data_IF_924623312588
#
_entry.id   IF_924623312588
#
_cell.length_a   1.000
_cell.length_b   1.000
_cell.length_c   1.000
_cell.angle_alpha   90.00
_cell.angle_beta   90.00
_cell.angle_gamma   90.00
#
_symmetry.space_group_name_H-M   'P 1'
#
loop_
_entity.id
_entity.type
_entity.pdbx_description
1 polymer ?
#
# COMPACT_ATOMS: atom_id res chain seq x y z
N UNK A 1 11.01 -10.64 -42.16
CA UNK A 1 10.45 -10.64 -40.74
C UNK A 1 11.42 -12.10 -40.04
N UNK A 2 11.43 -11.55 -38.68
CA UNK A 2 12.75 -12.55 -37.92
C UNK A 2 13.43 -11.35 -37.33
N UNK A 3 13.62 -10.15 -36.61
CA UNK A 3 14.30 -10.09 -35.80
C UNK A 3 13.84 -9.46 -34.51
N UNK A 4 12.48 -8.95 -34.05
CA UNK A 4 11.48 -9.00 -33.35
C UNK A 4 11.07 -9.70 -32.49
N UNK A 5 10.90 -10.95 -32.68
CA UNK A 5 10.71 -12.31 -32.48
C UNK A 5 12.38 -12.65 -31.05
N UNK A 6 13.26 -12.29 -31.12
CA UNK A 6 14.22 -12.56 -30.34
C UNK A 6 14.86 -11.82 -29.13
N UNK A 7 14.07 -10.68 -29.20
CA UNK A 7 13.94 -9.66 -28.01
C UNK A 7 12.82 -9.93 -27.14
N UNK A 8 12.26 -10.73 -27.40
CA UNK A 8 11.24 -11.01 -26.30
C UNK A 8 11.83 -12.30 -24.94
N UNK A 9 12.67 -12.84 -25.56
CA UNK A 9 13.25 -14.09 -24.89
C UNK A 9 14.11 -14.19 -24.08
N UNK A 10 15.24 -12.94 -24.24
CA UNK A 10 16.19 -12.26 -23.19
C UNK A 10 15.46 -11.74 -21.50
N UNK A 11 13.89 -12.08 -21.42
CA UNK A 11 13.76 -11.32 -20.07
C UNK A 11 13.94 -12.47 -18.74
N UNK A 12 15.05 -12.37 -18.28
CA UNK A 12 15.90 -13.38 -17.60
C UNK A 12 14.78 -13.00 -16.04
N UNK A 13 14.25 -14.92 -16.12
CA UNK A 13 13.56 -15.05 -15.07
C UNK A 13 14.17 -15.66 -13.95
N UNK A 14 14.94 -14.96 -13.73
CA UNK A 14 15.81 -15.55 -12.10
C UNK A 14 16.50 -14.01 -11.36
N UNK A 15 14.78 -14.07 -10.26
CA UNK A 15 15.21 -13.30 -9.09
C UNK A 15 16.03 -13.82 -8.07
N UNK A 16 16.76 -14.46 -8.13
CA UNK A 16 17.55 -15.77 -7.85
C UNK A 16 18.97 -15.62 -8.23
N UNK A 17 19.71 -16.04 -7.27
CA UNK A 17 21.29 -16.44 -7.54
C UNK A 17 21.48 -17.59 -6.29
N UNK A 18 21.98 -18.67 -7.09
CA UNK A 18 22.87 -19.76 -6.19
C UNK A 18 23.73 -18.90 -5.04
N UNK A 19 23.98 -19.39 -4.11
CA UNK A 19 24.78 -18.84 -2.66
C UNK A 19 26.29 -19.03 -3.35
N UNK A 20 27.17 -18.16 -2.99
CA UNK A 20 28.44 -18.54 -3.88
C UNK A 20 29.32 -19.77 -2.87
N UNK A 21 29.03 -20.01 -1.91
CA UNK A 21 29.74 -20.67 -0.83
C UNK A 21 28.71 -21.99 -0.69
N UNK A 22 27.59 -22.25 -0.57
CA UNK A 22 26.48 -23.37 -0.66
C UNK A 22 25.37 -23.68 -1.72
N UNK A 23 25.71 -24.38 -2.48
CA UNK A 23 24.77 -24.96 -3.79
C UNK A 23 23.68 -25.20 -3.52
N UNK A 24 22.78 -25.51 -1.85
CA UNK A 24 22.18 -26.31 -1.74
C UNK A 24 20.64 -24.70 -1.29
N UNK A 25 21.42 -23.60 -1.66
CA UNK A 25 20.54 -22.20 -1.02
C UNK A 25 20.81 -21.58 -2.07
N UNK A 26 19.85 -20.63 -2.00
CA UNK A 26 19.28 -19.39 -3.02
C UNK A 26 19.61 -17.87 -2.15
N UNK A 27 19.75 -17.08 -2.81
CA UNK A 27 19.66 -15.37 -2.74
C UNK A 27 19.12 -15.16 -3.94
N UNK A 28 17.78 -15.06 -2.79
CA UNK A 28 16.61 -13.83 -3.55
C UNK A 28 16.53 -12.25 -3.33
N UNK A 29 16.80 -12.10 -4.81
CA UNK A 29 16.27 -10.39 -4.65
C UNK A 29 15.26 -9.43 -4.59
N UNK A 30 14.90 -8.94 -3.45
CA UNK A 30 14.18 -8.07 -3.40
C UNK A 30 13.79 -6.37 -3.51
N UNK A 31 13.35 -5.83 -4.13
CA UNK A 31 13.32 -4.26 -3.84
C UNK A 31 13.01 -3.60 -2.73
N UNK A 32 13.42 -2.23 -1.97
CA UNK A 32 12.68 -1.66 -0.75
C UNK A 32 11.18 -1.74 -0.96
N UNK A 33 10.42 -2.37 -0.67
CA UNK A 33 8.87 -1.79 -1.18
C UNK A 33 8.41 -0.79 -0.53
N UNK A 34 8.66 -0.56 0.53
CA UNK A 34 8.52 1.80 1.17
C UNK A 34 8.81 2.56 0.28
N UNK A 35 10.13 2.08 -0.49
CA UNK A 35 10.10 2.91 -1.40
C UNK A 35 9.46 2.87 -2.96
N UNK A 36 8.68 1.76 -3.44
CA UNK A 36 8.56 1.60 -4.69
C UNK A 36 6.67 2.22 -4.12
N UNK A 37 6.17 2.32 -3.04
CA UNK A 37 5.06 2.77 -2.74
C UNK A 37 4.67 4.22 -2.74
N UNK A 38 6.20 4.28 -1.84
CA UNK A 38 6.57 6.16 -2.51
C UNK A 38 6.22 6.58 -3.58
N UNK A 39 7.08 5.83 -4.69
CA UNK A 39 7.25 6.27 -6.10
C UNK A 39 6.26 6.11 -6.49
N UNK A 40 4.89 5.22 -6.27
CA UNK A 40 4.05 5.14 -7.13
C UNK A 40 3.07 6.45 -6.67
N UNK A 41 3.32 6.62 -5.06
CA UNK A 41 2.44 8.08 -4.91
C UNK A 41 2.75 9.20 -5.55
N UNK A 42 4.02 9.79 -5.06
CA UNK A 42 4.77 10.54 -6.20
C UNK A 42 4.31 10.81 -7.65
N UNK A 43 4.40 9.68 -8.51
CA UNK A 43 4.32 9.30 -10.04
C UNK A 43 2.44 9.78 -10.07
N UNK A 44 1.92 9.31 -9.28
CA UNK A 44 0.27 10.15 -9.03
C UNK A 44 0.41 11.61 -9.05
N UNK A 45 0.66 12.04 -8.43
CA UNK A 45 0.83 13.29 -7.89
C UNK A 45 1.46 14.47 -8.40
N UNK A 46 2.61 13.81 -9.53
CA UNK A 46 3.53 14.34 -10.20
C UNK A 46 2.31 14.24 -11.81
N UNK A 47 1.93 13.03 -12.09
CA UNK A 47 1.29 13.18 -13.61
C UNK A 47 0.05 13.42 -13.45
N UNK A 48 -1.13 13.71 -12.45
CA UNK A 48 -2.09 13.85 -11.91
C UNK A 48 -3.33 12.24 -12.37
N UNK A 49 -2.79 11.59 -13.47
CA UNK A 49 -3.68 10.42 -13.94
C UNK A 49 -2.57 9.24 -14.21
N UNK A 50 -3.24 8.03 -14.16
CA UNK A 50 -2.83 6.75 -13.62
C UNK A 50 -3.62 5.36 -14.73
N UNK A 51 -3.06 4.98 -15.57
CA UNK A 51 -4.26 4.17 -16.14
C UNK A 51 -3.65 2.48 -15.62
N UNK A 52 -4.59 1.91 -15.37
CA UNK A 52 -4.59 0.98 -15.13
C UNK A 52 -5.68 -0.06 -15.48
N UNK A 53 -5.67 -1.10 -15.54
CA UNK A 53 -6.38 -2.34 -15.89
C UNK A 53 -8.25 -2.03 -15.84
N UNK A 54 -8.53 -1.91 -14.61
CA UNK A 54 -9.80 -1.45 -13.88
C UNK A 54 -10.29 -0.20 -14.35
N UNK A 55 -9.39 0.71 -15.39
CA UNK A 55 -9.75 2.00 -15.48
C UNK A 55 -8.38 3.46 -15.42
N UNK A 56 -8.96 4.30 -15.10
CA UNK A 56 -8.43 5.60 -14.86
C UNK A 56 -8.28 5.99 -13.34
N UNK A 57 -7.03 6.11 -12.94
CA UNK A 57 -7.01 6.22 -11.36
C UNK A 57 -6.64 8.20 -11.36
N UNK A 58 -7.30 9.07 -10.86
CA UNK A 58 -7.36 10.46 -10.75
C UNK A 58 -7.29 10.94 -9.48
N UNK A 59 -5.46 11.73 -9.65
CA UNK A 59 -5.85 12.23 -8.48
C UNK A 59 -6.62 13.36 -8.30
N UNK A 60 -7.36 14.17 -8.71
CA UNK A 60 -8.41 14.60 -7.95
C UNK A 60 -9.41 14.04 -7.59
N UNK A 61 -9.84 13.16 -7.50
CA UNK A 61 -10.69 12.44 -6.32
C UNK A 61 -9.55 12.50 -5.10
N UNK A 62 -8.27 12.41 -4.79
CA UNK A 62 -7.76 12.91 -3.60
C UNK A 62 -8.06 14.28 -3.09
N UNK A 63 -7.99 15.05 -3.94
CA UNK A 63 -8.06 16.42 -4.04
C UNK A 63 -9.43 16.57 -3.45
N UNK A 64 -10.19 16.77 -4.35
CA UNK A 64 -12.01 16.49 -3.83
C UNK A 64 -12.32 16.27 -2.62
N UNK A 65 -12.03 14.62 -2.34
CA UNK A 65 -12.15 13.96 -0.88
C UNK A 65 -11.30 14.96 0.23
N UNK A 66 -10.19 15.62 -0.22
CA UNK A 66 -9.25 16.38 1.00
C UNK A 66 -10.24 17.87 1.06
N UNK A 67 -10.82 18.78 0.22
CA UNK A 67 -11.42 19.93 0.34
C UNK A 67 -12.46 19.34 1.44
N UNK A 68 -13.03 18.86 1.01
CA UNK A 68 -14.27 18.27 1.42
C UNK A 68 -14.39 18.09 2.78
N UNK A 69 -13.84 16.80 2.74
CA UNK A 69 -13.62 16.41 4.32
C UNK A 69 -12.88 17.45 5.66
N UNK A 70 -11.71 17.92 4.93
CA UNK A 70 -11.69 19.29 5.84
C UNK A 70 -12.52 20.30 5.86
N UNK A 71 -13.63 20.34 5.41
CA UNK A 71 -15.00 21.53 6.04
C UNK A 71 -15.88 20.66 7.22
N UNK A 72 -15.41 19.41 7.06
CA UNK A 72 -16.18 19.21 8.22
C UNK A 72 -16.03 18.89 9.63
N UNK A 73 -16.50 18.90 10.75
CA UNK A 73 -16.11 18.95 12.50
C UNK A 73 -15.59 17.70 12.36
N UNK A 74 -16.06 16.46 11.89
CA UNK A 74 -16.28 14.96 12.13
C UNK A 74 -15.59 14.53 10.43
N UNK A 75 -14.15 14.28 10.23
CA UNK A 75 -13.44 14.12 9.12
C UNK A 75 -13.46 12.37 9.00
N UNK A 76 -13.89 11.69 7.94
CA UNK A 76 -13.65 10.44 7.55
C UNK A 76 -12.41 10.02 7.22
N UNK A 77 -11.69 10.69 6.32
CA UNK A 77 -10.03 10.70 6.44
C UNK A 77 -9.25 11.40 7.04
N UNK A 78 -9.16 11.89 8.23
CA UNK A 78 -8.48 12.54 9.28
C UNK A 78 -6.66 12.71 8.89
N UNK A 79 -6.23 11.74 8.39
CA UNK A 79 -5.16 11.63 7.78
C UNK A 79 -4.45 12.14 6.57
N UNK A 80 -5.35 12.50 5.82
CA UNK A 80 -5.74 13.17 4.53
C UNK A 80 -5.24 14.54 4.53
N UNK A 81 -3.83 14.87 4.51
CA UNK A 81 -3.57 16.43 4.42
C UNK A 81 -3.20 16.94 3.30
N UNK A 82 -3.19 18.50 3.35
CA UNK A 82 -2.31 18.67 2.38
C UNK A 82 -0.87 18.64 1.68
N UNK A 83 -0.04 18.05 2.74
CA UNK A 83 1.52 17.33 2.72
C UNK A 83 1.56 15.99 1.56
N UNK A 84 0.37 15.60 1.29
CA UNK A 84 -0.34 14.56 0.52
C UNK A 84 -0.10 15.00 -1.08
N UNK A 85 0.40 16.17 -1.50
CA UNK A 85 -0.09 16.75 -2.52
C UNK A 85 1.39 17.58 -2.94
N UNK A 86 1.85 17.68 -1.76
CA UNK A 86 3.09 18.60 -2.13
C UNK A 86 4.13 17.74 -2.94
N UNK A 87 5.02 18.24 -3.63
CA UNK A 87 5.91 18.34 -4.47
C UNK A 87 7.09 18.39 -4.35
N UNK A 88 7.00 18.61 -2.45
CA UNK A 88 8.97 19.13 -1.66
C UNK A 88 9.67 17.81 -1.64
N UNK A 89 10.80 18.12 -1.70
CA UNK A 89 11.66 16.40 -1.83
C UNK A 89 11.21 16.33 -0.25
N UNK A 90 11.35 16.92 1.17
CA UNK A 90 11.12 16.33 2.05
C UNK A 90 10.16 15.47 1.74
N UNK A 91 8.95 15.76 1.64
CA UNK A 91 7.14 15.47 1.87
C UNK A 91 7.41 14.39 1.06
N UNK A 92 8.15 14.48 -0.03
CA UNK A 92 8.01 13.44 -1.11
C UNK A 92 8.89 12.09 -1.06
N UNK A 93 9.63 12.18 0.05
CA UNK A 93 10.36 11.05 1.12
C UNK A 93 9.81 10.45 2.13
N UNK A 94 8.90 10.80 2.37
CA UNK A 94 8.47 10.56 3.85
C UNK A 94 7.23 9.38 3.49
N UNK A 95 7.41 8.32 3.47
CA UNK A 95 6.80 6.89 3.45
C UNK A 95 5.44 6.87 4.27
N UNK A 96 5.71 7.43 5.37
CA UNK A 96 4.37 7.55 6.07
C UNK A 96 3.01 7.68 5.21
N UNK A 97 3.23 8.88 4.73
CA UNK A 97 2.51 10.14 3.77
C UNK A 97 2.05 9.10 2.50
N UNK A 98 2.50 8.34 1.86
CA UNK A 98 2.81 7.34 0.52
C UNK A 98 1.18 5.73 1.58
N UNK A 99 1.43 5.72 2.70
CA UNK A 99 0.72 4.59 3.09
C UNK A 99 -0.79 4.91 3.71
N UNK A 100 -0.78 6.61 4.40
CA UNK A 100 -2.42 7.20 4.33
C UNK A 100 -2.25 7.26 2.87
N UNK A 101 -2.10 7.78 2.13
CA UNK A 101 -2.69 8.16 0.84
C UNK A 101 -3.26 7.00 -0.12
N UNK A 102 -2.97 5.72 0.33
CA UNK A 102 -3.54 4.32 -0.08
C UNK A 102 -4.43 3.18 1.00
N UNK A 103 -4.38 3.90 1.78
CA UNK A 103 -5.31 3.33 3.24
C UNK A 103 -6.62 2.77 3.25
N UNK A 104 -7.05 1.98 3.78
CA UNK A 104 -8.77 1.88 3.45
C UNK A 104 -9.60 2.86 3.80
N UNK A 105 -9.21 3.62 4.84
CA UNK A 105 -9.75 4.67 5.36
C UNK A 105 -10.02 5.86 4.10
N UNK A 106 -9.29 6.00 3.24
CA UNK A 106 -9.56 6.86 1.83
C UNK A 106 -9.73 6.18 1.44
N UNK A 107 -10.29 4.78 0.62
CA UNK A 107 -11.29 4.29 -0.21
C UNK A 107 -12.62 4.75 0.17
N UNK A 108 -12.59 4.27 1.98
CA UNK A 108 -14.45 4.15 2.48
C UNK A 108 -14.57 5.76 2.29
N UNK A 109 -14.03 6.22 2.52
CA UNK A 109 -13.95 7.76 2.94
C UNK A 109 -14.76 8.31 1.09
N UNK A 110 -14.00 8.05 0.25
CA UNK A 110 -14.49 8.06 -0.91
C UNK A 110 -15.86 7.54 -1.71
N UNK A 111 -15.98 6.17 -1.26
CA UNK A 111 -17.40 5.95 -1.37
C UNK A 111 -18.28 6.46 -0.90
N UNK A 112 -17.93 6.88 0.46
CA UNK A 112 -19.68 7.43 1.62
C UNK A 112 -19.48 8.65 0.62
N UNK A 113 -18.64 9.63 0.32
CA UNK A 113 -18.74 10.92 -0.80
C UNK A 113 -19.48 10.86 -1.89
N UNK A 114 -18.92 9.86 -2.50
CA UNK A 114 -19.76 9.30 -4.05
C UNK A 114 -21.46 9.12 -3.38
N UNK A 115 -21.41 8.39 -2.36
CA UNK A 115 -23.07 7.81 -2.26
C UNK A 115 -23.60 9.42 -1.53
N UNK A 116 -23.47 10.40 -1.06
CA UNK A 116 -23.79 11.49 -0.99
C UNK A 116 -24.00 12.70 -1.82
N UNK A 117 -23.43 12.36 -3.19
CA UNK A 117 -23.11 12.51 -4.67
C UNK A 117 -22.30 13.83 -4.55
N UNK A 118 -21.18 14.17 -3.81
CA UNK A 118 -20.54 14.79 -4.20
C UNK A 118 -19.88 15.18 -5.55
N UNK A 119 -20.02 16.27 -6.11
CA UNK A 119 -19.38 16.63 -7.46
C UNK A 119 -17.84 16.22 -7.47
N UNK A 120 -17.67 15.54 -8.93
CA UNK A 120 -16.20 14.72 -8.98
C UNK A 120 -15.84 13.69 -8.52
N UNK A 121 -17.00 13.14 -7.71
CA UNK A 121 -17.01 11.66 -7.10
C UNK A 121 -17.38 11.14 -8.18
N UNK A 122 -18.10 11.21 -8.77
CA UNK A 122 -19.16 9.85 -9.69
C UNK A 122 -18.51 8.93 -10.49
N UNK A 123 -16.88 9.07 -10.61
CA UNK A 123 -16.49 8.01 -11.81
C UNK A 123 -15.14 7.66 -10.79
N UNK A 124 -15.22 7.54 -9.42
CA UNK A 124 -14.11 6.51 -8.60
C UNK A 124 -13.71 5.17 -8.39
N UNK A 125 -14.60 4.53 -8.86
CA UNK A 125 -14.46 2.89 -9.30
C UNK A 125 -13.13 2.49 -9.28
N UNK A 126 -12.34 3.36 -10.47
CA UNK A 126 -10.73 2.60 -10.66
C UNK A 126 -9.98 3.07 -9.28
N UNK A 127 -10.19 4.17 -9.18
CA UNK A 127 -9.58 4.86 -8.25
C UNK A 127 -9.61 4.29 -6.85
N UNK A 128 -11.02 3.71 -5.79
CA UNK A 128 -10.56 3.08 -4.80
C UNK A 128 -10.43 1.52 -4.72
N UNK A 129 -10.67 1.03 -6.07
CA UNK A 129 -10.28 -0.41 -6.51
C UNK A 129 -8.78 -0.32 -6.45
N UNK A 130 -7.89 0.45 -7.02
CA UNK A 130 -6.72 1.08 -7.11
C UNK A 130 -6.18 1.13 -5.58
N UNK A 131 -6.57 1.79 -4.58
CA UNK A 131 -6.24 2.35 -3.16
C UNK A 131 -6.19 0.96 -2.36
N UNK A 132 -7.50 0.03 -2.51
CA UNK A 132 -7.47 -1.34 -2.05
C UNK A 132 -6.55 -2.01 -2.25
N UNK A 133 -6.36 -2.19 -3.70
CA UNK A 133 -5.22 -3.23 -3.96
C UNK A 133 -3.93 -2.40 -2.99
N UNK A 134 -3.95 -1.66 -3.27
CA UNK A 134 -2.28 -0.77 -2.59
C UNK A 134 -2.40 -1.04 -1.29
N UNK A 135 -3.76 -1.32 -0.80
CA UNK A 135 -3.25 -1.55 0.96
C UNK A 135 -3.29 -2.27 1.09
N UNK A 136 -3.82 -3.34 0.52
CA UNK A 136 -3.88 -5.26 0.43
C UNK A 136 -2.06 -5.53 0.06
N UNK A 137 -1.98 -4.84 -0.42
CA UNK A 137 -0.24 -5.53 -0.83
C UNK A 137 0.79 -4.20 0.18
N UNK A 138 0.46 -3.50 0.59
CA UNK A 138 1.22 -2.82 2.15
C UNK A 138 1.27 -3.62 2.73
N UNK A 139 -0.03 -4.32 3.67
CA UNK A 139 -0.55 -4.76 4.81
C UNK A 139 0.49 -6.41 4.82
N UNK A 140 0.39 -6.78 3.31
CA UNK A 140 0.80 -8.14 2.91
C UNK A 140 2.86 -8.28 3.01
N UNK A 141 3.05 -6.97 2.52
CA UNK A 141 4.37 -6.85 2.74
C UNK A 141 5.47 -6.27 3.63
N UNK A 142 4.16 -5.39 4.54
CA UNK A 142 4.92 -5.12 5.96
C UNK A 142 3.85 -5.72 7.00
N UNK A 143 3.37 -7.06 6.91
CA UNK A 143 3.06 -8.16 7.78
C UNK A 143 3.98 -8.59 8.72
N UNK A 144 3.96 -7.50 10.08
CA UNK A 144 5.01 -8.21 11.42
C UNK A 144 3.53 -8.56 12.19
N UNK A 145 3.90 -9.89 12.30
CA UNK A 145 3.01 -10.69 13.48
C UNK A 145 4.26 -10.25 14.63
N UNK A 146 3.66 -9.95 15.57
CA UNK A 146 4.30 -9.72 16.80
C UNK A 146 4.45 -10.65 17.70
N UNK A 147 3.72 -11.81 17.26
CA UNK A 147 3.62 -13.42 17.59
C UNK A 147 4.46 -14.06 16.95
N UNK A 148 4.97 -13.93 16.08
CA UNK A 148 6.40 -14.95 14.96
C UNK A 148 7.60 -13.83 14.67
N UNK A 149 7.43 -12.37 15.19
CA UNK A 149 8.89 -11.92 15.34
C UNK A 149 9.69 -13.03 15.92
N UNK A 150 11.24 -12.36 15.24
CA UNK A 150 12.14 -12.84 15.79
C UNK A 150 12.22 -12.97 17.10
N UNK A 151 11.57 -13.78 18.26
CA UNK A 151 12.23 -14.04 19.81
C UNK A 151 13.75 -14.44 19.78
N UNK A 152 14.91 -13.48 20.58
CA UNK A 152 15.67 -14.50 21.41
C UNK A 152 15.55 -15.46 22.26
N UNK A 153 16.26 -16.91 20.92
CA UNK A 153 16.07 -17.90 21.93
C UNK A 153 16.13 -18.16 23.31
N UNK A 154 15.36 -17.95 24.06
CA UNK A 154 15.30 -18.32 25.87
C UNK A 154 14.90 -19.62 25.12
N UNK A 155 15.82 -20.96 25.56
CA UNK A 155 15.59 -22.54 25.67
C UNK A 155 14.15 -22.82 25.44
N UNK A 156 13.62 -23.64 24.86
CA UNK A 156 12.49 -24.60 24.90
C UNK A 156 11.17 -23.62 24.23
N UNK A 157 10.89 -23.80 23.14
CA UNK A 157 9.51 -24.43 22.89
C UNK A 157 9.28 -25.06 21.27
N UNK A 158 8.94 -25.69 20.82
CA UNK A 158 9.15 -26.55 19.61
C UNK A 158 7.08 -26.18 19.57
N UNK A 159 6.81 -25.34 19.21
CA UNK A 159 5.08 -25.33 18.59
C UNK A 159 4.73 -25.53 17.30
N UNK A 160 4.36 -26.22 16.92
CA UNK A 160 3.55 -27.56 16.25
C UNK A 160 2.58 -26.20 15.30
N UNK A 161 2.91 -26.49 13.74
CA UNK A 161 2.23 -25.49 12.66
C UNK A 161 0.72 -25.83 12.55
N UNK A 162 -0.05 -26.11 13.47
CA UNK A 162 -1.57 -26.31 12.78
C UNK A 162 -2.33 -24.82 13.58
N UNK A 163 -2.33 -24.10 12.44
CA UNK A 163 -3.47 -22.83 13.13
C UNK A 163 -4.54 -22.91 12.10
N UNK A 164 -5.82 -23.34 12.82
CA UNK A 164 -6.95 -23.01 12.42
C UNK A 164 -7.65 -21.93 12.12
N UNK A 165 -8.48 -21.44 11.43
CA UNK A 165 -8.76 -20.56 11.04
C UNK A 165 -9.40 -19.40 11.67
N UNK A 166 -9.68 -19.48 13.26
CA UNK A 166 -10.94 -19.45 13.94
C UNK A 166 -11.00 -18.25 15.06
N UNK A 167 -9.81 -17.78 14.94
CA UNK A 167 -9.50 -16.53 16.41
C UNK A 167 -9.44 -14.76 15.57
N UNK A 168 -10.56 -14.20 14.89
CA UNK A 168 -10.31 -12.75 14.78
C UNK A 168 -11.86 -12.21 15.78
N UNK A 169 -11.23 -12.30 17.19
CA UNK A 169 -11.76 -11.17 18.02
C UNK A 169 -11.32 -9.59 17.76
N UNK A 170 -12.13 -8.78 18.23
CA UNK A 170 -11.98 -7.14 18.14
C UNK A 170 -10.40 -6.91 18.81
N UNK A 171 -9.52 -5.99 18.31
CA UNK A 171 -8.81 -5.36 18.95
C UNK A 171 -9.34 -4.69 20.17
N UNK A 172 -9.29 -4.76 21.90
CA UNK A 172 -9.45 -4.13 22.92
C UNK A 172 -8.46 -2.79 22.96
N UNK A 173 -8.90 -1.47 23.25
CA UNK A 173 -7.94 -0.49 22.76
C UNK A 173 -7.53 -0.27 24.01
N UNK A 174 -6.27 0.79 24.60
CA UNK A 174 -4.77 0.30 25.64
C UNK A 174 -5.92 1.61 26.50
N UNK A 175 -6.41 1.18 27.40
CA UNK A 175 -6.41 2.50 28.74
C UNK A 175 -4.82 2.95 28.99
N UNK A 176 -5.51 4.32 29.28
CA UNK A 176 -4.30 5.16 29.50
C UNK A 176 -3.87 5.40 31.24
N UNK A 177 -3.08 4.76 31.66
CA UNK A 177 -2.94 4.98 32.88
C UNK A 177 -2.44 7.02 33.61
N UNK A 178 -3.29 7.48 34.42
CA UNK A 178 -3.18 8.11 34.69
C UNK A 178 -1.66 8.35 35.72
#
# INVERSE_FOLDING_TARGET
>A
MSKKKQAEEHRSKFVSVCHPCDENRRLWFASDFPHLVKNVKTRIVQRGTLKTPDGTVKLEHWKILHEVDSKKGIRAAPKLTSDHFAKDGYLTMRVSLAYSFFSEEVAVAMESYCNDKVQGLEDISATVAFIRRMNKLIDAMDANLPSTGLKAATGEEQLDLTVTAENYGPRSKKQSRE
#
